data_IF_761405861751
#
_entry.id   IF_761405861751
#
_cell.length_a   1.000
_cell.length_b   1.000
_cell.length_c   1.000
_cell.angle_alpha   90.00
_cell.angle_beta   90.00
_cell.angle_gamma   90.00
#
_symmetry.space_group_name_H-M   'P 1'
#
loop_
_entity.id
_entity.type
_entity.pdbx_description
1 polymer ?
#
# COMPACT_ATOMS: atom_id res chain seq x y z
N UNK A 1 -17.11 -6.23 1.91
CA UNK A 1 -16.15 -5.88 1.07
C UNK A 1 -15.66 -6.39 -0.39
N UNK A 2 -15.58 -5.95 -1.50
CA UNK A 2 -15.50 -6.84 -2.87
C UNK A 2 -14.15 -8.04 -2.72
N UNK A 3 -13.40 -7.12 -2.14
CA UNK A 3 -12.23 -8.47 -1.49
C UNK A 3 -12.34 -9.38 -0.69
N UNK A 4 -13.05 -8.97 0.32
CA UNK A 4 -13.34 -10.29 1.38
C UNK A 4 -14.25 -11.16 0.72
N UNK A 5 -15.49 -10.80 -0.21
CA UNK A 5 -16.42 -11.55 -0.74
C UNK A 5 -16.42 -11.99 -1.85
N UNK A 6 -15.03 -11.56 -3.04
CA UNK A 6 -14.44 -12.02 -4.34
C UNK A 6 -13.44 -12.72 -4.20
N UNK A 7 -12.58 -12.53 -3.44
CA UNK A 7 -10.97 -12.64 -3.07
C UNK A 7 -11.09 -13.72 -1.91
N UNK A 8 -11.85 -13.61 -1.21
CA UNK A 8 -11.49 -14.65 0.17
C UNK A 8 -10.60 -14.00 1.30
N UNK A 9 -10.16 -12.34 0.71
CA UNK A 9 -8.73 -12.30 1.40
C UNK A 9 -9.25 -11.14 2.56
N UNK A 10 -9.05 -11.30 3.68
CA UNK A 10 -9.06 -9.99 5.09
C UNK A 10 -8.16 -8.72 4.65
N UNK A 11 -9.31 -7.50 4.30
CA UNK A 11 -8.50 -6.57 4.07
C UNK A 11 -7.75 -5.80 5.12
N UNK A 12 -7.09 -5.34 5.29
CA UNK A 12 -6.19 -5.30 6.49
C UNK A 12 -5.85 -3.50 6.07
N UNK A 13 -6.23 -2.69 7.25
CA UNK A 13 -6.75 -1.12 6.69
C UNK A 13 -5.14 -0.17 7.00
N UNK A 14 -4.95 0.47 6.06
CA UNK A 14 -3.95 1.23 6.01
C UNK A 14 -3.33 2.37 7.32
N UNK A 15 -3.39 2.03 8.49
CA UNK A 15 -3.51 2.73 9.71
C UNK A 15 -2.49 2.49 10.07
N UNK A 16 -1.62 1.81 10.34
CA UNK A 16 0.12 1.90 10.68
C UNK A 16 1.13 1.62 9.58
N UNK A 17 2.31 2.75 10.12
CA UNK A 17 3.16 2.26 8.75
C UNK A 17 4.70 1.78 9.73
N UNK A 18 4.51 1.21 11.19
CA UNK A 18 5.52 0.80 11.96
C UNK A 18 5.63 -0.72 11.60
N UNK A 19 7.26 -0.52 11.95
CA UNK A 19 7.59 -1.78 10.90
C UNK A 19 7.25 -3.24 12.35
N UNK A 20 7.07 -3.12 13.58
CA UNK A 20 6.62 -3.93 14.55
C UNK A 20 5.16 -4.28 14.16
N UNK A 21 4.20 -3.36 13.77
CA UNK A 21 2.87 -3.58 13.04
C UNK A 21 2.65 -3.98 12.40
N UNK A 22 3.53 -3.92 11.29
CA UNK A 22 3.46 -4.87 9.48
C UNK A 22 4.02 -6.25 9.93
N UNK A 23 4.87 -6.32 10.73
CA UNK A 23 5.15 -7.45 11.14
C UNK A 23 4.57 -8.41 11.93
N UNK A 24 3.96 -8.01 13.01
CA UNK A 24 2.38 -8.74 13.38
C UNK A 24 1.77 -8.86 12.50
N UNK A 25 1.13 -7.92 11.53
CA UNK A 25 0.13 -8.37 10.80
C UNK A 25 0.51 -9.36 9.97
N UNK A 26 1.78 -9.30 9.07
CA UNK A 26 2.29 -10.95 8.63
C UNK A 26 2.37 -11.70 9.25
N UNK A 27 2.65 -11.96 10.20
CA UNK A 27 3.17 -13.22 11.38
C UNK A 27 1.22 -13.65 11.03
N UNK A 28 0.17 -13.01 11.10
CA UNK A 28 -1.15 -13.12 11.01
C UNK A 28 -1.61 -13.95 9.77
N UNK A 29 -1.76 -12.96 8.94
CA UNK A 29 -1.86 -13.30 7.84
C UNK A 29 -1.09 -12.52 6.63
N UNK A 30 0.04 -13.30 6.15
CA UNK A 30 1.42 -12.84 5.34
C UNK A 30 -0.02 -12.44 3.92
N UNK A 31 -0.41 -13.13 3.65
CA UNK A 31 -0.80 -13.17 1.63
C UNK A 31 -1.80 -12.17 2.19
N UNK A 32 -3.28 -11.57 2.91
CA UNK A 32 -3.98 -10.62 3.08
C UNK A 32 -3.25 -9.37 3.49
N UNK A 33 -2.30 -9.53 3.81
CA UNK A 33 -1.26 -7.90 4.47
C UNK A 33 -0.18 -7.67 3.17
N UNK A 34 0.27 -8.59 2.50
CA UNK A 34 0.64 -8.61 1.28
C UNK A 34 -0.60 -7.69 0.39
N UNK A 35 -1.25 -8.78 0.05
CA UNK A 35 -2.18 -8.01 -1.24
C UNK A 35 -3.17 -6.80 -0.90
N UNK A 36 -3.76 -6.37 0.71
CA UNK A 36 -4.43 -4.88 0.99
C UNK A 36 -3.29 -3.97 0.96
N UNK A 37 -1.46 -3.96 0.81
CA UNK A 37 -0.82 -3.05 0.39
C UNK A 37 -1.34 -2.66 -1.10
N UNK A 38 -1.16 -3.75 -1.95
CA UNK A 38 -0.71 -4.06 -3.50
C UNK A 38 -2.22 -2.93 -3.91
N UNK A 39 -3.00 -3.87 -3.41
CA UNK A 39 -4.45 -3.05 -3.82
C UNK A 39 -5.13 -1.87 -3.61
N UNK A 40 -4.23 -1.32 -2.37
CA UNK A 40 -4.99 -0.02 -1.73
C UNK A 40 -3.82 0.70 -2.78
N UNK A 41 -2.69 0.72 -3.10
CA UNK A 41 -1.69 1.61 -3.85
C UNK A 41 -2.48 1.37 -5.24
N UNK A 42 -3.16 0.45 -5.62
CA UNK A 42 -3.32 0.07 -7.08
C UNK A 42 -4.75 1.02 -6.95
N UNK A 43 -5.68 1.19 -6.12
CA UNK A 43 -6.49 1.91 -5.64
C UNK A 43 -6.24 3.46 -6.31
N UNK A 44 -5.40 3.73 -5.41
CA UNK A 44 -4.96 5.28 -5.55
C UNK A 44 -4.79 5.72 -7.00
N UNK A 45 -3.31 5.27 -7.83
CA UNK A 45 -3.30 5.58 -8.79
C UNK A 45 -4.78 5.03 -10.26
N UNK A 46 -5.09 4.25 -9.90
CA UNK A 46 -6.22 4.00 -10.54
C UNK A 46 -7.41 5.03 -10.62
N UNK A 47 -7.40 5.47 -9.26
CA UNK A 47 -8.08 7.15 -9.15
C UNK A 47 -8.09 8.26 -10.10
N UNK A 48 -6.56 8.20 -9.73
CA UNK A 48 -5.42 9.13 -10.50
C UNK A 48 -6.19 8.89 -12.28
N UNK A 49 -5.72 7.76 -12.57
CA UNK A 49 -5.41 7.37 -14.16
C UNK A 49 -6.70 7.14 -14.78
N UNK A 50 -7.70 7.14 -14.45
CA UNK A 50 -9.37 7.07 -14.52
C UNK A 50 -10.08 8.62 -14.40
N UNK A 51 -10.11 8.85 -13.57
CA UNK A 51 -10.87 10.42 -13.28
C UNK A 51 -9.79 11.47 -13.16
N UNK A 52 -8.44 11.85 -13.22
CA UNK A 52 -7.51 12.61 -13.66
C UNK A 52 -7.38 13.66 -11.76
N UNK A 53 -8.01 12.55 -10.73
CA UNK A 53 -8.04 13.22 -9.25
C UNK A 53 -7.93 12.71 -8.28
N UNK A 54 -7.29 13.03 -7.46
CA UNK A 54 -7.43 11.99 -5.94
C UNK A 54 -7.95 12.36 -4.62
N UNK A 55 -9.08 11.68 -4.00
CA UNK A 55 -9.17 12.38 -2.64
C UNK A 55 -8.12 12.25 -1.92
N UNK A 56 -8.06 13.44 -0.78
CA UNK A 56 -7.32 12.94 0.23
C UNK A 56 -7.18 12.01 1.01
N UNK A 57 -7.97 11.57 1.58
CA UNK A 57 -8.37 10.22 2.12
C UNK A 57 -7.51 9.06 1.49
N UNK A 58 -7.67 8.88 -0.32
CA UNK A 58 -6.94 7.69 -0.59
C UNK A 58 -5.67 8.05 -0.98
N UNK A 59 -4.99 9.18 -1.37
CA UNK A 59 -3.68 9.54 -1.41
C UNK A 59 -3.25 9.02 -0.15
N UNK A 60 -3.92 9.49 1.30
CA UNK A 60 -2.96 9.17 2.57
C UNK A 60 -3.08 7.58 2.48
N UNK A 61 -3.77 6.75 2.52
CA UNK A 61 -3.74 5.69 2.39
C UNK A 61 -2.65 4.86 1.06
N UNK A 62 -2.98 4.99 0.45
CA UNK A 62 -1.87 5.03 -0.81
C UNK A 62 -0.97 5.14 -0.74
N UNK A 63 -0.04 6.17 -0.35
CA UNK A 63 1.03 6.52 0.33
C UNK A 63 1.41 5.92 1.52
N UNK A 64 0.61 5.31 2.56
CA UNK A 64 0.73 4.15 3.58
C UNK A 64 1.00 2.56 3.01
N UNK A 65 -0.03 2.91 1.97
CA UNK A 65 -0.10 1.10 1.17
C UNK A 65 1.76 1.06 1.06
N UNK A 66 2.34 1.75 0.01
CA UNK A 66 3.29 1.76 -0.14
C UNK A 66 4.61 1.52 0.67
N UNK A 67 4.68 2.45 1.67
CA UNK A 67 5.57 2.69 3.23
C UNK A 67 5.41 1.35 2.91
N UNK A 68 4.35 1.05 3.49
CA UNK A 68 4.05 -0.74 4.29
C UNK A 68 4.58 -2.17 3.01
N UNK A 69 4.21 -1.70 1.82
CA UNK A 69 4.99 -2.59 0.82
C UNK A 69 6.44 -2.85 1.02
N UNK A 70 7.44 -1.39 0.90
CA UNK A 70 9.12 -1.31 1.26
C UNK A 70 9.17 -2.31 2.81
N UNK A 71 8.85 -2.05 3.57
CA UNK A 71 8.90 -2.60 4.74
C UNK A 71 8.55 -4.55 4.49
N UNK A 72 7.79 -4.42 3.99
CA UNK A 72 7.40 -5.90 3.99
C UNK A 72 8.19 -6.37 2.43
N UNK A 73 8.63 -5.86 2.12
CA UNK A 73 9.93 -6.18 1.13
C UNK A 73 10.93 -6.30 2.07
N UNK A 74 11.69 -5.80 2.99
CA UNK A 74 12.55 -5.51 4.08
C UNK A 74 12.42 -6.84 5.52
N UNK A 75 11.26 -6.78 5.80
CA UNK A 75 10.77 -7.82 6.36
C UNK A 75 10.93 -9.33 6.16
N UNK A 76 10.42 -9.87 4.94
CA UNK A 76 10.51 -10.67 4.48
C UNK A 76 11.47 -11.03 3.66
N UNK A 77 13.05 -10.16 3.26
CA UNK A 77 14.08 -10.14 2.37
C UNK A 77 13.77 -10.43 1.07
N UNK A 78 12.79 -9.51 0.45
CA UNK A 78 12.87 -9.53 -0.45
C UNK A 78 13.83 -8.81 -1.16
N UNK A 79 14.39 -9.02 -2.19
CA UNK A 79 15.42 -8.39 -3.12
C UNK A 79 16.80 -8.34 -1.93
N UNK A 80 18.02 -7.31 -2.05
CA UNK A 80 19.21 -6.84 -1.39
C UNK A 80 18.99 -6.39 -0.44
N UNK A 81 18.00 -6.10 0.39
CA UNK A 81 18.08 -5.55 1.10
C UNK A 81 17.56 -3.97 1.35
N UNK A 82 17.71 -3.31 -0.07
CA UNK A 82 17.38 -2.02 0.14
C UNK A 82 16.71 -2.14 -0.47
N UNK A 83 15.64 -0.49 -0.36
CA UNK A 83 14.41 0.03 -0.30
C UNK A 83 14.18 -0.26 -2.15
N UNK A 84 13.27 -0.11 -2.48
CA UNK A 84 12.66 -0.92 -3.94
C UNK A 84 12.97 0.70 -5.01
N UNK A 85 13.27 0.80 -5.88
CA UNK A 85 13.54 1.82 -6.55
C UNK A 85 12.39 2.11 -7.28
N UNK A 86 11.97 1.22 -7.43
CA UNK A 86 10.45 1.38 -8.82
C UNK A 86 9.05 1.92 -7.46
N UNK A 87 9.52 1.12 -5.95
CA UNK A 87 8.03 1.71 -5.22
C UNK A 87 8.60 3.05 -4.56
N UNK A 88 10.23 3.47 -4.49
CA UNK A 88 10.52 4.99 -4.23
C UNK A 88 9.27 6.08 -5.09
N UNK A 89 9.75 5.17 -6.48
CA UNK A 89 9.42 6.22 -7.38
C UNK A 89 7.97 6.44 -7.30
N UNK A 90 7.30 5.44 -7.23
CA UNK A 90 5.46 5.41 -6.88
C UNK A 90 5.25 6.53 -5.96
N UNK A 91 5.79 6.22 -5.00
CA UNK A 91 5.99 7.82 -3.26
C UNK A 91 6.35 8.44 -4.33
N UNK A 92 7.19 8.91 -4.53
CA UNK A 92 7.21 10.41 -5.09
C UNK A 92 6.38 10.63 -6.38
N UNK A 93 6.06 9.79 -6.98
CA UNK A 93 4.97 10.42 -8.11
C UNK A 93 3.64 10.70 -7.39
N UNK A 94 3.18 9.96 -6.27
CA UNK A 94 1.84 9.80 -5.55
C UNK A 94 1.88 11.06 -4.54
N UNK A 95 3.00 11.22 -3.90
CA UNK A 95 3.37 12.52 -3.25
C UNK A 95 3.41 13.99 -4.18
N UNK A 96 3.40 14.29 -5.16
CA UNK A 96 3.43 14.94 -6.52
C UNK A 96 2.41 15.26 -6.73
N UNK A 97 1.27 14.27 -6.61
CA UNK A 97 0.12 14.68 -7.09
C UNK A 97 -0.62 15.35 -6.10
N UNK A 98 -1.32 16.38 -7.05
CA UNK A 98 -2.06 16.94 -6.07
C UNK A 98 -3.25 16.36 -5.50
N UNK A 99 -3.79 16.26 -4.43
CA UNK A 99 -5.29 16.23 -3.95
C UNK A 99 -6.15 16.97 -4.23
N UNK A 100 -7.45 16.85 -4.31
CA UNK A 100 -9.05 16.94 -4.43
C UNK A 100 -9.04 18.29 -2.82
N UNK A 101 -9.21 19.55 -3.40
CA UNK A 101 -10.00 20.11 -1.76
C UNK A 101 -11.15 19.71 -1.56
#
# INVERSE_FOLDING_TARGET
MLIETMWGMKYIAMDSILEEDVRAQLLVDEMSTIQSNMITYATAFGQIKVMGKISHKLKKMGLNALARHQLTAKILQWGDGQDSPILQKMIDDLTAFPHEN
#
